data_IF_088882456675
#
_entry.id   IF_088882456675
#
_cell.length_a   1.000
_cell.length_b   1.000
_cell.length_c   1.000
_cell.angle_alpha   90.00
_cell.angle_beta   90.00
_cell.angle_gamma   90.00
#
_symmetry.space_group_name_H-M   'P 1'
#
loop_
_entity.id
_entity.type
_entity.pdbx_description
1 polymer ?
#
# COMPACT_ATOMS: atom_id res chain seq x y z
N UNK A 1 -7.25 -36.04 -4.27
CA UNK A 1 -6.07 -36.67 -4.31
C UNK A 1 -4.99 -35.23 -4.96
N UNK A 2 -5.30 -34.34 -5.76
CA UNK A 2 -4.91 -33.60 -6.29
C UNK A 2 -4.06 -32.12 -4.96
N UNK A 3 -5.52 -31.99 -4.26
CA UNK A 3 -5.54 -31.26 -3.14
C UNK A 3 -4.45 -31.58 -2.03
N UNK A 4 -4.29 -32.98 -2.11
CA UNK A 4 -3.30 -33.40 -1.11
C UNK A 4 -1.83 -33.31 -1.27
N UNK A 5 -1.76 -33.29 -2.88
CA UNK A 5 -0.23 -33.22 -3.93
C UNK A 5 -0.04 -31.60 -3.24
N UNK A 6 -0.92 -31.01 -3.34
CA UNK A 6 -0.77 -29.43 -3.64
C UNK A 6 -0.12 -28.84 -2.40
N UNK A 7 -0.43 -29.47 -1.17
CA UNK A 7 -0.26 -28.81 0.36
C UNK A 7 0.97 -29.67 0.88
N UNK A 8 1.07 -31.03 0.06
CA UNK A 8 2.71 -31.50 0.51
C UNK A 8 3.80 -30.82 -0.49
N UNK A 9 3.85 -30.38 -1.46
CA UNK A 9 4.77 -29.12 -2.36
C UNK A 9 4.80 -28.22 -2.08
N UNK A 10 3.88 -27.48 -1.69
CA UNK A 10 3.84 -26.13 -1.09
C UNK A 10 4.33 -25.89 0.13
N UNK A 11 4.25 -26.87 1.57
CA UNK A 11 4.73 -27.04 2.50
C UNK A 11 6.18 -27.65 2.03
N UNK A 12 7.28 -27.73 1.71
CA UNK A 12 8.70 -28.21 0.95
C UNK A 12 8.77 -27.22 0.21
N UNK A 13 8.03 -26.84 -0.35
CA UNK A 13 8.52 -25.06 -1.26
C UNK A 13 8.98 -24.05 -0.05
N UNK A 14 7.77 -24.39 1.00
CA UNK A 14 8.39 -22.97 2.32
C UNK A 14 9.68 -23.53 3.46
N UNK A 15 9.86 -24.81 3.37
CA UNK A 15 11.28 -25.07 4.03
C UNK A 15 12.41 -24.77 2.99
N UNK A 16 12.03 -24.91 1.51
CA UNK A 16 13.34 -24.59 1.06
C UNK A 16 12.96 -23.07 0.77
N UNK A 17 12.43 -22.18 0.88
CA UNK A 17 12.58 -21.07 1.21
C UNK A 17 13.26 -20.22 2.29
N UNK A 18 12.96 -20.80 3.57
CA UNK A 18 13.04 -20.69 4.96
C UNK A 18 14.73 -20.86 4.85
N UNK A 19 14.97 -22.28 4.45
CA UNK A 19 16.33 -22.20 4.51
C UNK A 19 17.40 -21.53 3.60
N UNK A 20 16.96 -21.68 2.62
CA UNK A 20 17.50 -20.27 1.73
C UNK A 20 17.94 -18.98 1.84
N UNK A 21 16.76 -18.58 2.40
CA UNK A 21 16.86 -17.30 3.46
C UNK A 21 17.71 -16.90 4.80
N UNK A 22 17.43 -18.40 5.42
CA UNK A 22 18.84 -18.67 6.82
C UNK A 22 20.35 -18.66 6.14
N UNK A 23 20.66 -19.12 4.86
CA UNK A 23 21.68 -19.25 4.45
C UNK A 23 22.11 -17.75 3.93
N UNK A 24 20.99 -16.96 2.82
CA UNK A 24 21.82 -15.57 3.07
C UNK A 24 21.56 -14.90 3.76
N UNK A 25 20.92 -14.83 4.46
CA UNK A 25 21.32 -14.24 5.77
C UNK A 25 22.56 -14.63 6.48
N UNK A 26 23.11 -15.91 6.63
CA UNK A 26 24.22 -15.73 7.40
C UNK A 26 25.58 -15.65 6.60
N UNK A 27 25.40 -15.51 5.15
CA UNK A 27 26.29 -14.95 4.31
C UNK A 27 26.43 -12.95 4.48
N UNK A 28 25.19 -12.86 4.19
CA UNK A 28 25.38 -11.23 4.64
C UNK A 28 26.10 -10.98 5.76
N UNK A 29 25.69 -11.19 6.86
CA UNK A 29 26.43 -11.19 8.51
C UNK A 29 27.74 -11.62 7.58
N UNK A 30 28.17 -12.67 7.57
CA UNK A 30 29.71 -13.08 7.80
C UNK A 30 30.49 -12.08 6.38
N UNK A 31 29.97 -11.53 5.56
CA UNK A 31 30.25 -10.63 4.66
C UNK A 31 30.12 -8.73 4.18
N UNK A 32 29.14 -8.36 5.43
CA UNK A 32 29.24 -7.40 5.67
C UNK A 32 29.44 -5.89 5.37
N UNK A 33 31.05 -6.41 5.01
CA UNK A 33 31.95 -5.46 4.01
C UNK A 33 32.12 -5.85 3.03
N UNK A 34 31.58 -6.28 2.49
CA UNK A 34 31.43 -6.48 0.74
C UNK A 34 30.40 -6.36 0.33
N UNK A 35 30.69 -5.44 -1.38
CA UNK A 35 30.00 -5.03 -1.65
C UNK A 35 29.08 -6.19 -2.46
N UNK A 36 29.18 -7.30 -2.21
CA UNK A 36 28.57 -8.78 -2.96
C UNK A 36 27.50 -9.26 -2.42
N UNK A 37 27.16 -8.62 -0.95
CA UNK A 37 25.99 -9.14 -0.38
C UNK A 37 25.23 -8.28 -0.78
N UNK A 38 24.83 -6.96 -1.58
CA UNK A 38 24.43 -6.22 -2.22
C UNK A 38 23.06 -7.12 -3.19
N UNK A 39 23.97 -7.91 -4.28
CA UNK A 39 22.91 -8.74 -4.78
C UNK A 39 21.94 -9.98 -4.19
N UNK A 40 22.78 -10.45 -3.22
CA UNK A 40 22.13 -11.36 -2.05
C UNK A 40 20.72 -10.99 -1.63
N UNK A 41 21.32 -9.76 -1.26
CA UNK A 41 20.00 -9.01 -0.46
C UNK A 41 18.42 -8.78 -1.35
N UNK A 42 18.98 -8.62 -2.67
CA UNK A 42 18.12 -8.12 -4.06
C UNK A 42 17.55 -9.30 -4.40
N UNK A 43 18.23 -10.62 -3.78
CA UNK A 43 17.39 -11.59 -4.64
C UNK A 43 15.81 -12.00 -4.32
N UNK A 44 15.03 -12.44 -5.98
CA UNK A 44 13.97 -12.97 -6.11
C UNK A 44 13.38 -14.49 -6.66
N UNK A 45 13.01 -15.09 -5.90
CA UNK A 45 12.66 -16.68 -6.51
C UNK A 45 11.23 -16.47 -7.69
N UNK A 46 10.66 -15.07 -7.58
CA UNK A 46 10.23 -15.41 -8.78
C UNK A 46 9.79 -13.42 -8.76
N UNK A 47 9.16 -13.07 -10.05
CA UNK A 47 8.95 -11.57 -9.76
C UNK A 47 7.99 -11.20 -8.65
N UNK A 48 7.42 -11.79 -8.08
CA UNK A 48 6.48 -11.52 -7.14
C UNK A 48 7.36 -11.68 -5.88
N UNK A 49 7.85 -12.73 -5.65
CA UNK A 49 8.68 -13.13 -4.45
C UNK A 49 9.76 -12.95 -4.14
N UNK A 50 10.32 -11.74 -4.06
CA UNK A 50 11.38 -11.34 -2.66
C UNK A 50 11.79 -11.98 -1.96
N UNK A 51 13.16 -12.21 -1.93
CA UNK A 51 14.08 -13.28 -0.46
C UNK A 51 14.19 -12.60 0.86
N UNK A 52 14.09 -11.33 0.35
CA UNK A 52 13.97 -10.12 1.50
C UNK A 52 13.01 -9.45 1.82
N UNK A 53 11.67 -9.52 1.60
CA UNK A 53 10.67 -8.18 1.13
C UNK A 53 9.72 -8.81 2.46
N UNK A 54 9.70 -9.16 3.55
CA UNK A 54 9.07 -8.86 4.63
C UNK A 54 9.37 -7.46 4.98
N UNK A 55 8.83 -7.12 5.96
CA UNK A 55 8.56 -5.73 6.88
C UNK A 55 9.51 -5.66 8.04
N UNK A 56 10.13 -6.48 8.47
CA UNK A 56 11.28 -6.48 9.42
C UNK A 56 12.63 -6.81 8.91
N UNK A 57 12.91 -7.35 7.44
CA UNK A 57 14.13 -7.41 6.47
C UNK A 57 14.80 -6.11 6.53
N UNK A 58 14.01 -5.26 6.57
CA UNK A 58 14.73 -3.69 6.71
C UNK A 58 15.79 -3.94 7.57
N UNK A 59 15.55 -4.18 9.10
CA UNK A 59 17.09 -3.97 10.14
C UNK A 59 18.39 -5.01 9.27
N UNK A 60 17.93 -6.15 8.53
CA UNK A 60 19.44 -6.60 7.51
C UNK A 60 19.87 -5.54 6.78
N UNK A 61 19.20 -4.86 6.06
CA UNK A 61 19.21 -4.00 5.06
C UNK A 61 20.24 -2.49 5.62
N UNK A 62 19.54 -1.98 7.34
CA UNK A 62 20.36 -1.38 8.06
C UNK A 62 21.60 -1.26 8.44
N UNK A 63 21.95 -2.97 9.18
CA UNK A 63 22.94 -3.13 9.18
C UNK A 63 24.15 -3.41 8.29
N UNK A 64 23.93 -3.94 6.95
CA UNK A 64 24.53 -3.41 5.76
C UNK A 64 25.12 -2.60 5.63
N UNK A 65 23.94 -1.21 5.54
CA UNK A 65 24.54 -0.15 4.87
C UNK A 65 25.20 0.51 6.17
N UNK A 66 25.38 0.84 7.64
CA UNK A 66 26.09 0.81 8.38
C UNK A 66 27.78 0.22 8.03
N UNK A 67 27.42 -0.99 7.97
CA UNK A 67 28.66 -1.58 7.49
C UNK A 67 29.15 -0.98 5.88
N UNK A 68 28.81 -0.98 4.86
CA UNK A 68 29.51 -0.62 3.51
C UNK A 68 29.50 0.68 3.70
N UNK A 69 28.65 1.56 4.42
CA UNK A 69 28.84 3.34 4.45
C UNK A 69 30.28 3.53 4.56
N UNK A 70 30.63 2.98 6.08
CA UNK A 70 32.10 2.93 6.22
C UNK A 70 33.56 2.05 5.05
N UNK A 71 32.95 1.26 4.24
CA UNK A 71 33.92 0.66 3.24
C UNK A 71 33.75 1.50 2.18
N UNK A 72 32.86 1.81 1.55
CA UNK A 72 32.05 2.50 0.70
C UNK A 72 31.33 3.73 0.08
N UNK A 73 31.73 4.84 0.50
CA UNK A 73 31.03 6.28 1.19
C UNK A 73 30.27 6.61 0.15
N UNK A 74 31.39 6.74 -1.29
CA UNK A 74 30.83 7.34 -2.21
C UNK A 74 30.28 6.41 -3.18
N UNK A 75 29.99 5.27 -3.75
CA UNK A 75 29.52 4.15 -4.11
C UNK A 75 28.15 4.81 -4.69
N UNK A 76 27.22 4.74 -6.10
CA UNK A 76 26.04 4.73 -6.15
C UNK A 76 24.86 4.11 -5.62
N UNK A 77 25.43 2.69 -5.07
CA UNK A 77 24.93 1.46 -4.50
C UNK A 77 24.55 1.43 -3.17
N UNK A 78 25.13 2.59 -2.24
CA UNK A 78 25.36 2.74 -1.25
C UNK A 78 23.92 3.72 -0.70
N UNK A 79 24.40 4.94 -1.72
CA UNK A 79 22.95 5.64 -2.08
C UNK A 79 21.92 4.98 -2.02
N UNK A 80 21.26 4.15 -3.19
CA UNK A 80 20.16 3.62 -3.20
C UNK A 80 19.99 2.75 -2.73
N UNK A 81 20.84 1.77 -1.71
CA UNK A 81 21.01 1.27 -0.38
C UNK A 81 19.96 2.07 0.41
N UNK A 82 20.62 3.60 0.67
CA UNK A 82 20.19 4.46 2.16
C UNK A 82 18.39 4.84 1.65
N UNK A 83 18.14 4.99 0.06
CA UNK A 83 16.76 5.41 -0.44
C UNK A 83 15.99 3.82 -0.48
N UNK A 84 16.22 2.93 -0.42
CA UNK A 84 15.70 1.60 -0.19
C UNK A 84 15.08 1.55 1.37
N UNK A 85 16.18 1.56 2.05
CA UNK A 85 16.01 1.32 3.55
C UNK A 85 14.91 2.82 3.84
N UNK A 86 15.16 3.89 3.22
CA UNK A 86 14.04 4.69 4.17
C UNK A 86 12.72 4.61 3.75
N UNK A 87 12.64 3.94 2.46
CA UNK A 87 11.27 3.37 2.06
C UNK A 87 10.90 2.23 2.91
N UNK A 88 11.21 1.52 3.42
CA UNK A 88 11.07 0.12 3.91
C UNK A 88 10.74 0.88 5.54
N UNK A 89 11.67 1.83 5.97
CA UNK A 89 10.91 2.35 7.18
C UNK A 89 9.58 2.79 7.15
N UNK A 90 9.79 3.81 6.52
CA UNK A 90 8.08 4.68 6.38
C UNK A 90 6.92 3.88 6.13
N UNK A 91 7.32 2.32 5.96
CA UNK A 91 6.39 1.18 5.73
C UNK A 91 6.73 0.57 6.96
N UNK A 92 7.38 0.04 7.98
CA UNK A 92 7.69 0.22 9.61
C UNK A 92 6.70 0.97 10.28
N UNK A 93 7.12 2.26 10.09
CA UNK A 93 6.28 3.26 10.90
C UNK A 93 4.76 3.08 10.67
N UNK A 94 3.79 3.03 9.31
CA UNK A 94 3.35 3.10 9.20
C UNK A 94 2.31 1.59 9.54
N UNK A 95 3.06 0.43 9.69
CA UNK A 95 2.47 -0.63 10.12
C UNK A 95 2.54 -0.28 12.01
N UNK A 96 3.82 0.05 12.42
CA UNK A 96 3.68 0.32 14.02
C UNK A 96 2.55 1.17 14.48
N UNK A 97 2.39 2.39 13.15
CA UNK A 97 1.08 3.02 13.71
C UNK A 97 -0.15 2.51 13.68
N UNK A 98 -0.43 1.33 12.61
CA UNK A 98 -1.54 0.48 12.64
C UNK A 98 -2.00 -0.21 13.68
N UNK A 99 -0.58 -0.54 14.44
CA UNK A 99 -0.98 -1.65 15.40
C UNK A 99 -0.90 -0.84 17.08
N UNK A 100 -0.42 0.50 16.99
CA UNK A 100 -0.21 1.75 18.39
C UNK A 100 -1.65 2.07 18.51
N UNK A 101 -2.51 1.46 19.02
CA UNK A 101 -3.80 2.43 19.39
C UNK A 101 -4.00 2.95 20.21
N UNK A 102 -4.39 4.12 19.40
CA UNK A 102 -5.08 6.02 20.39
C UNK A 102 -4.83 6.89 19.60
N UNK A 103 -5.96 7.08 18.74
CA UNK A 103 -6.04 8.28 18.26
C UNK A 103 -5.67 7.96 16.41
N UNK A 104 -6.53 7.73 15.94
CA UNK A 104 -6.68 7.27 14.28
C UNK A 104 -5.53 6.65 13.53
N UNK A 105 -6.02 5.34 13.62
CA UNK A 105 -5.18 4.05 12.99
C UNK A 105 -4.85 3.98 11.55
N UNK A 106 -4.85 5.57 10.98
CA UNK A 106 -4.79 5.58 9.56
C UNK A 106 -3.78 6.49 9.67
N UNK A 107 -2.72 6.57 8.31
CA UNK A 107 -2.03 8.32 7.88
C UNK A 107 -3.10 9.23 7.23
N UNK A 108 -2.83 10.21 8.06
CA UNK A 108 -3.58 11.28 6.86
C UNK A 108 -3.27 11.71 5.77
N UNK A 109 -4.21 12.09 4.86
CA UNK A 109 -4.21 12.68 3.64
C UNK A 109 -4.55 13.50 3.33
N UNK A 110 -3.60 14.94 3.21
CA UNK A 110 -4.27 16.38 2.75
C UNK A 110 -3.78 16.23 1.27
N UNK A 111 -4.39 16.32 0.32
CA UNK A 111 -4.61 16.42 -1.13
C UNK A 111 -5.70 17.82 -1.74
N UNK A 112 -5.63 18.49 -2.71
CA UNK A 112 -6.49 19.47 -3.87
C UNK A 112 -7.66 18.26 -4.26
N UNK A 113 -8.53 19.09 -4.11
CA UNK A 113 -9.99 18.73 -5.10
C UNK A 113 -9.87 19.56 -6.02
N UNK A 114 -10.98 18.88 -6.94
CA UNK A 114 -11.06 19.59 -8.32
C UNK A 114 -11.51 20.87 -8.47
N UNK A 115 -11.67 21.86 -7.33
CA UNK A 115 -11.75 23.03 -6.72
C UNK A 115 -10.80 23.60 -6.16
N UNK A 116 -9.37 22.65 -6.19
CA UNK A 116 -8.60 23.49 -5.39
C UNK A 116 -8.85 23.88 -4.17
N UNK A 117 -9.62 22.81 -3.35
CA UNK A 117 -9.34 23.14 -1.75
C UNK A 117 -9.25 21.84 -1.23
N UNK A 118 -8.15 22.03 -0.07
CA UNK A 118 -7.63 21.08 0.55
C UNK A 118 -8.55 20.12 1.16
N UNK A 119 -8.45 18.87 0.55
CA UNK A 119 -8.90 17.74 1.79
C UNK A 119 -8.62 16.77 2.65
N UNK A 120 -8.83 16.70 3.92
CA UNK A 120 -7.74 15.99 4.64
C UNK A 120 -8.85 14.62 4.88
N UNK A 121 -8.30 13.30 4.48
CA UNK A 121 -8.71 12.19 4.77
C UNK A 121 -9.63 12.34 6.45
N UNK A 122 -8.93 12.54 7.21
CA UNK A 122 -9.33 12.85 8.77
C UNK A 122 -10.49 14.02 8.68
N UNK A 123 -10.57 14.33 7.70
CA UNK A 123 -12.16 15.60 8.08
C UNK A 123 -13.50 14.01 7.76
N UNK A 124 -13.27 12.91 7.44
CA UNK A 124 -13.90 11.99 7.46
C UNK A 124 -13.87 11.39 9.07
N UNK A 125 -13.72 11.33 9.79
CA UNK A 125 -13.34 10.50 10.94
C UNK A 125 -14.66 10.61 11.75
N UNK A 126 -14.67 9.25 12.27
CA UNK A 126 -16.52 8.91 12.45
C UNK A 126 -17.12 7.99 12.00
N UNK A 127 -16.91 8.32 10.29
CA UNK A 127 -17.63 7.08 9.47
C UNK A 127 -17.19 6.36 8.97
N UNK A 128 -17.32 5.35 8.45
CA UNK A 128 -17.39 4.86 7.50
C UNK A 128 -16.78 4.75 6.21
N UNK A 129 -15.10 4.77 5.94
CA UNK A 129 -14.82 5.66 5.22
C UNK A 129 -14.43 4.43 4.16
N UNK A 130 -14.19 4.39 2.79
CA UNK A 130 -13.57 3.96 1.67
C UNK A 130 -12.60 4.52 1.14
N UNK A 131 -11.56 4.52 1.11
CA UNK A 131 -10.39 4.54 0.67
C UNK A 131 -9.86 4.24 -0.49
N UNK A 132 -9.69 4.67 -1.51
CA UNK A 132 -10.00 4.29 -2.75
C UNK A 132 -8.46 5.11 -3.70
N UNK A 133 -7.97 4.01 -4.13
CA UNK A 133 -6.84 4.99 -5.21
C UNK A 133 -7.09 4.16 -6.51
N UNK A 134 -6.96 4.80 -7.55
CA UNK A 134 -7.65 4.93 -8.98
C UNK A 134 -6.34 5.60 -9.85
N UNK A 135 -6.77 5.83 -11.10
CA UNK A 135 -6.37 5.86 -12.64
C UNK A 135 -7.05 5.70 -13.66
N UNK A 136 -7.43 7.11 -13.97
CA UNK A 136 -8.16 7.28 -15.59
C UNK A 136 -7.48 6.54 -16.65
N UNK A 137 -6.67 6.37 -16.30
CA UNK A 137 -5.57 5.03 -17.43
C UNK A 137 -5.85 3.53 -17.12
N UNK A 138 -6.61 3.37 -16.04
CA UNK A 138 -6.98 1.98 -15.73
C UNK A 138 -8.78 1.77 -16.46
N UNK A 139 -8.22 0.34 -17.35
CA UNK A 139 -9.55 0.29 -18.43
C UNK A 139 -10.87 0.29 -17.51
N UNK A 140 -10.83 -0.32 -16.32
CA UNK A 140 -12.39 -0.90 -15.57
C UNK A 140 -12.87 0.45 -14.77
N UNK A 141 -11.86 1.32 -14.42
CA UNK A 141 -12.33 2.24 -13.50
C UNK A 141 -13.70 2.85 -13.40
N UNK A 142 -14.03 2.82 -14.67
CA UNK A 142 -15.88 3.94 -14.96
C UNK A 142 -16.40 2.83 -14.66
N UNK A 143 -16.47 1.77 -14.39
CA UNK A 143 -17.50 0.12 -14.47
C UNK A 143 -17.51 0.16 -12.42
N UNK A 144 -16.43 0.31 -12.01
CA UNK A 144 -15.77 0.14 -10.53
C UNK A 144 -16.02 1.42 -10.07
N UNK A 145 -16.16 2.45 -10.40
CA UNK A 145 -16.78 4.03 -9.75
C UNK A 145 -17.90 3.80 -9.80
N UNK A 146 -19.26 3.09 -10.84
CA UNK A 146 -20.56 2.85 -11.25
C UNK A 146 -21.10 2.02 -10.45
N UNK A 147 -20.28 1.15 -10.07
CA UNK A 147 -20.87 0.33 -8.64
C UNK A 147 -20.77 0.94 -7.31
N UNK A 148 -19.55 1.59 -7.42
CA UNK A 148 -18.99 1.78 -6.12
C UNK A 148 -20.27 3.32 -5.99
N UNK A 149 -20.81 4.01 -6.87
CA UNK A 149 -22.01 4.89 -6.94
C UNK A 149 -22.93 4.51 -6.15
N UNK A 150 -23.64 3.29 -6.85
CA UNK A 150 -24.39 2.62 -6.39
C UNK A 150 -24.70 2.44 -4.74
N UNK A 151 -23.35 1.82 -4.34
CA UNK A 151 -23.48 1.22 -2.83
C UNK A 151 -23.26 2.67 -2.16
N UNK A 152 -22.23 3.82 -2.20
CA UNK A 152 -22.26 5.40 -1.89
C UNK A 152 -23.53 6.07 -1.67
N UNK A 153 -24.94 6.03 -2.53
CA UNK A 153 -25.73 5.99 -2.61
C UNK A 153 -26.58 5.69 -1.95
N UNK A 154 -26.96 4.27 -1.20
CA UNK A 154 -27.48 4.04 -0.48
C UNK A 154 -26.77 4.07 0.66
N UNK A 155 -25.67 4.36 1.04
CA UNK A 155 -25.34 4.46 2.64
C UNK A 155 -24.65 5.27 2.92
N UNK A 156 -24.86 6.56 2.34
CA UNK A 156 -24.24 8.13 2.29
C UNK A 156 -24.96 8.56 3.51
N UNK A 157 -26.05 8.49 3.56
CA UNK A 157 -26.86 9.34 4.78
C UNK A 157 -26.71 7.92 5.87
N UNK A 158 -26.63 7.02 6.07
CA UNK A 158 -26.25 6.09 7.15
C UNK A 158 -25.06 6.25 7.80
N UNK A 159 -23.53 7.32 7.28
CA UNK A 159 -22.37 7.48 7.37
C UNK A 159 -21.47 6.39 6.65
N UNK A 160 -21.51 6.16 5.41
CA UNK A 160 -20.43 5.65 4.99
C UNK A 160 -19.81 6.98 3.81
N UNK A 161 -18.74 7.82 3.89
CA UNK A 161 -18.16 8.24 3.50
C UNK A 161 -17.17 7.28 2.21
N UNK A 162 -16.54 8.12 0.80
CA UNK A 162 -15.66 7.44 0.16
C UNK A 162 -14.35 9.09 -0.23
N UNK A 163 -12.95 8.57 0.06
CA UNK A 163 -12.10 9.47 0.07
C UNK A 163 -11.45 9.06 -1.05
N UNK A 164 -11.32 9.54 -2.60
CA UNK A 164 -11.08 8.65 -3.68
C UNK A 164 -9.80 9.50 -4.46
N UNK A 165 -8.35 8.76 -4.45
CA UNK A 165 -7.32 9.23 -4.64
C UNK A 165 -6.56 9.27 -5.68
N UNK A 166 -6.63 10.43 -6.60
CA UNK A 166 -6.50 9.79 -8.35
C UNK A 166 -4.74 9.45 -8.34
N UNK A 167 -3.78 8.90 -8.99
CA UNK A 167 -2.57 9.17 -9.18
C UNK A 167 -2.41 9.89 -10.30
N UNK A 168 -3.03 9.68 -11.56
CA UNK A 168 -2.54 10.35 -12.79
C UNK A 168 -1.68 11.76 -12.57
N UNK A 169 -0.70 11.99 -13.67
CA UNK A 169 -0.08 12.98 -13.66
C UNK A 169 -0.98 13.78 -14.19
N UNK A 170 -2.08 13.89 -15.01
CA UNK A 170 -2.95 14.86 -16.23
C UNK A 170 -4.04 15.48 -14.64
N UNK A 171 -4.20 16.43 -13.87
CA UNK A 171 -5.05 16.67 -13.33
C UNK A 171 -6.57 17.22 -14.13
N UNK A 172 -6.09 17.54 -15.04
CA UNK A 172 -7.09 17.95 -16.22
C UNK A 172 -8.20 16.65 -16.76
N UNK A 173 -7.51 15.67 -16.85
CA UNK A 173 -7.89 14.26 -16.93
C UNK A 173 -8.49 13.85 -15.82
N UNK A 174 -8.16 13.76 -14.85
CA UNK A 174 -9.12 13.23 -13.96
C UNK A 174 -10.31 14.64 -13.12
N UNK A 175 -10.52 15.71 -13.27
CA UNK A 175 -11.38 16.44 -12.60
C UNK A 175 -12.82 16.22 -13.90
N UNK A 176 -11.93 16.13 -15.32
CA UNK A 176 -12.78 15.78 -16.21
C UNK A 176 -13.86 14.51 -16.20
N UNK A 177 -12.83 13.48 -15.55
CA UNK A 177 -13.49 12.23 -15.13
C UNK A 177 -14.51 12.18 -13.94
N UNK A 178 -14.38 12.92 -12.94
CA UNK A 178 -14.96 12.90 -11.62
C UNK A 178 -16.36 13.88 -12.22
N UNK A 179 -16.15 14.67 -12.53
CA UNK A 179 -17.33 15.56 -13.42
C UNK A 179 -18.32 14.90 -14.04
N UNK A 180 -17.18 14.08 -15.30
CA UNK A 180 -17.73 13.16 -16.27
C UNK A 180 -19.18 12.35 -15.71
N UNK A 181 -18.60 11.61 -14.48
CA UNK A 181 -19.43 10.13 -13.86
C UNK A 181 -20.16 10.37 -13.21
N UNK A 182 -20.43 11.40 -12.17
CA UNK A 182 -21.16 12.83 -11.16
C UNK A 182 -20.74 11.70 -10.02
N UNK A 183 -19.25 12.09 -9.38
CA UNK A 183 -19.19 12.08 -8.32
C UNK A 183 -18.81 12.71 -7.42
N UNK A 184 -19.78 12.34 -6.48
CA UNK A 184 -20.49 12.90 -5.18
C UNK A 184 -19.12 13.28 -3.94
N UNK A 185 -18.50 12.10 -3.96
CA UNK A 185 -17.27 12.06 -2.67
C UNK A 185 -16.61 12.64 -2.48
N UNK A 186 -15.25 12.59 -1.91
CA UNK A 186 -14.33 13.19 -1.68
C UNK A 186 -13.53 12.74 -2.97
N UNK A 187 -13.33 13.35 -3.86
CA UNK A 187 -12.33 12.45 -5.14
C UNK A 187 -11.11 14.30 -5.43
N UNK A 188 -9.92 13.97 -4.56
CA UNK A 188 -8.66 14.77 -4.63
C UNK A 188 -7.16 14.11 -5.84
N UNK A 189 -6.55 14.52 -5.91
CA UNK A 189 -5.18 14.32 -7.01
C UNK A 189 -3.96 14.35 -6.49
N UNK A 190 -3.11 13.21 -6.53
CA UNK A 190 -1.71 13.40 -6.17
C UNK A 190 -1.12 13.21 -7.25
N UNK A 191 -0.77 14.09 -7.91
CA UNK A 191 -0.14 13.85 -9.21
C UNK A 191 1.15 12.95 -9.86
N UNK A 192 1.15 12.08 -10.19
CA UNK A 192 2.41 11.07 -10.49
C UNK A 192 3.07 10.74 -9.39
N UNK A 193 2.06 10.77 -7.88
CA UNK A 193 2.47 10.41 -6.80
C UNK A 193 3.38 11.25 -6.08
N UNK A 194 3.82 12.73 -6.40
CA UNK A 194 4.57 13.76 -6.23
C UNK A 194 4.70 13.96 -4.31
N UNK A 195 3.13 13.60 -3.64
CA UNK A 195 2.81 13.79 -2.26
C UNK A 195 3.37 12.57 -1.91
N UNK A 196 3.44 11.39 -2.29
CA UNK A 196 4.04 10.10 -1.76
C UNK A 196 2.58 9.24 -1.11
N UNK A 197 1.86 9.74 -1.45
CA UNK A 197 0.41 8.88 -1.21
C UNK A 197 0.01 7.81 -1.30
N UNK A 198 0.93 7.20 -2.72
CA UNK A 198 0.66 5.83 -2.69
C UNK A 198 1.42 5.23 -2.10
N UNK A 199 2.69 5.78 -1.79
CA UNK A 199 4.09 5.19 -0.88
C UNK A 199 3.30 5.23 0.92
N UNK A 200 2.63 6.09 1.40
CA UNK A 200 2.26 5.95 2.57
C UNK A 200 1.10 4.86 2.98
N UNK A 201 0.38 4.76 1.74
CA UNK A 201 -0.77 3.29 2.21
C UNK A 201 -0.15 2.07 1.56
N UNK A 202 1.07 1.74 1.23
CA UNK A 202 2.17 1.11 0.16
C UNK A 202 0.72 0.15 -0.66
N UNK A 203 0.39 1.05 -1.77
CA UNK A 203 -0.04 0.66 -3.05
C UNK A 203 1.22 0.68 -3.46
N UNK A 204 1.12 -0.87 -3.95
CA UNK A 204 1.99 -0.81 -5.48
C UNK A 204 1.26 -1.03 -6.85
N UNK A 205 -0.26 -1.79 -6.76
CA UNK A 205 -0.96 -1.62 -7.56
C UNK A 205 -2.06 -0.73 -7.90
N UNK A 206 -2.33 -0.24 -8.79
CA UNK A 206 -4.17 0.53 -8.98
C UNK A 206 -4.55 -0.53 -9.62
N UNK A 207 -6.35 -0.47 -9.65
CA UNK A 207 -6.79 -0.07 -8.34
C UNK A 207 -6.53 -0.68 -6.81
N UNK A 208 -6.20 0.25 -5.78
CA UNK A 208 -6.17 -0.63 -4.61
C UNK A 208 -7.68 0.10 -3.83
N UNK A 209 -8.26 -0.31 -2.58
CA UNK A 209 -9.00 0.38 -1.59
C UNK A 209 -8.56 -0.54 -0.23
N UNK A 210 -8.78 0.60 0.51
CA UNK A 210 -8.97 0.34 2.29
C UNK A 210 -10.40 0.67 2.90
N UNK A 211 -10.91 -0.08 3.73
CA UNK A 211 -12.33 0.59 4.35
C UNK A 211 -12.17 0.82 5.83
N UNK A 212 -12.26 1.63 6.07
CA UNK A 212 -11.80 2.35 7.72
C UNK A 212 -13.44 2.35 7.77
N UNK A 213 -13.50 1.82 9.41
CA UNK A 213 -14.06 1.77 10.34
C UNK A 213 -14.57 3.33 10.97
N UNK A 214 -15.60 3.33 12.27
CA UNK A 214 -16.13 4.49 12.61
C UNK A 214 -15.36 5.02 13.57
N UNK A 215 -14.50 4.21 13.84
CA UNK A 215 -12.88 3.99 14.97
C UNK A 215 -11.56 4.55 14.72
N UNK A 216 -11.26 4.40 13.22
CA UNK A 216 -10.41 4.94 12.17
C UNK A 216 -9.62 3.63 12.45
N UNK A 217 -10.22 1.87 12.20
CA UNK A 217 -9.59 0.85 12.18
C UNK A 217 -9.09 0.48 10.27
N UNK A 218 -8.57 0.30 9.81
CA UNK A 218 -8.23 -0.30 8.50
C UNK A 218 -8.96 -1.99 9.25
N UNK A 219 -10.70 -2.23 8.44
CA UNK A 219 -10.63 -3.30 8.69
C UNK A 219 -10.72 -4.25 7.99
N UNK A 220 -10.70 -3.87 5.77
CA UNK A 220 -10.38 -4.78 4.92
C UNK A 220 -10.09 -3.92 4.05
N UNK A 221 -8.89 -4.27 3.29
CA UNK A 221 -8.50 -4.12 2.10
C UNK A 221 -8.49 -4.83 0.59
N UNK A 222 -8.55 -4.27 -0.69
CA UNK A 222 -8.91 -4.23 -2.17
C UNK A 222 -10.33 -5.47 -1.92
N UNK A 223 -11.35 -5.00 -1.43
CA UNK A 223 -12.74 -5.86 -1.49
C UNK A 223 -13.09 -5.13 -3.40
N UNK A 224 -13.18 -5.13 -4.01
CA UNK A 224 -13.25 -5.05 -5.28
C UNK A 224 -14.80 -5.88 -5.99
N UNK A 225 -14.96 -6.98 -5.36
CA UNK A 225 -16.40 -7.84 -5.48
C UNK A 225 -18.02 -6.59 -4.87
N UNK A 226 -18.81 -6.39 -5.52
CA UNK A 226 -19.73 -5.07 -4.86
C UNK A 226 -20.32 -5.75 -4.14
N UNK A 227 -20.75 -7.00 -4.03
CA UNK A 227 -21.96 -8.21 -2.67
C UNK A 227 -20.90 -7.65 -2.03
N UNK A 228 -20.09 -8.60 -1.87
CA UNK A 228 -18.91 -8.44 -0.75
C UNK A 228 -18.85 -7.44 0.02
N UNK A 229 -18.18 -6.48 -0.21
CA UNK A 229 -18.54 -4.69 -0.07
C UNK A 229 -19.42 -4.29 0.48
N UNK A 230 -20.38 -4.58 0.17
CA UNK A 230 -21.90 -3.91 0.19
C UNK A 230 -21.79 -4.78 1.77
N UNK A 231 -21.71 -5.70 1.81
CA UNK A 231 -22.16 -6.93 3.03
C UNK A 231 -20.86 -6.38 4.04
N UNK A 232 -19.74 -6.00 3.73
CA UNK A 232 -18.62 -5.00 4.96
C UNK A 232 -19.20 -4.03 5.42
N UNK A 233 -19.71 -2.66 4.16
CA UNK A 233 -20.60 -1.60 4.66
C UNK A 233 -21.35 -1.91 5.80
N UNK A 234 -22.54 -2.89 5.05
CA UNK A 234 -24.04 -2.78 5.86
C UNK A 234 -23.80 -3.28 7.38
N UNK A 235 -22.38 -3.83 7.56
CA UNK A 235 -22.22 -4.16 8.82
C UNK A 235 -21.57 -3.43 9.58
N UNK A 236 -20.97 -1.78 8.53
CA UNK A 236 -19.87 -0.94 9.57
C UNK A 236 -21.16 -0.11 9.78
N UNK A 237 -22.04 0.34 9.31
CA UNK A 237 -23.22 1.33 9.10
C UNK A 237 -23.65 1.33 9.90
N UNK A 238 -24.40 0.67 11.10
CA UNK A 238 -25.16 -0.04 11.95
C UNK A 238 -25.26 1.62 12.85
#
# INVERSE_FOLDING_TARGET
NNNAKVKEVTKELSKLYIKHKQEATKYIYNNSKSITVIPVMYQRLSSELPLFGEINDVFIFKTVYDSLSTVYPSSPYITSLADDIKRREQYLTLESKIQSVGEMNYPDISLYDQNAKVRNLSELDGKVIILSFWSTTEPTHKIFNAELKEIYDRYKNRGLEVYQVCADPDKTAWARQVKDQGLEWVSVCDPGNISGTLNLYNVRNIPAMYIIDKNGNIVEKDVFDPAKLEKVISKLVR
#
